data_IF_842785069627
#
_entry.id   IF_842785069627
#
_cell.length_a   1.000
_cell.length_b   1.000
_cell.length_c   1.000
_cell.angle_alpha   90.00
_cell.angle_beta   90.00
_cell.angle_gamma   90.00
#
_symmetry.space_group_name_H-M   'P 1'
#
loop_
_entity.id
_entity.type
_entity.pdbx_description
1 polymer ?
#
# COMPACT_ATOMS: atom_id res chain seq x y z
N UNK A 1 7.15 -12.91 -33.70
CA UNK A 1 7.51 -13.24 -32.49
C UNK A 1 5.87 -12.36 -31.31
N UNK A 2 4.68 -13.41 -31.57
CA UNK A 2 3.74 -12.27 -30.88
C UNK A 2 4.04 -12.36 -29.66
N UNK A 3 3.99 -11.10 -28.86
CA UNK A 3 4.68 -10.70 -27.53
C UNK A 3 3.08 -11.34 -26.98
N UNK A 4 2.33 -12.01 -27.01
CA UNK A 4 1.07 -12.29 -26.16
C UNK A 4 1.89 -13.45 -24.99
N UNK A 5 2.26 -12.91 -24.47
CA UNK A 5 2.62 -14.46 -23.48
C UNK A 5 1.59 -14.37 -22.62
N UNK A 6 1.11 -15.02 -21.82
CA UNK A 6 -0.26 -15.41 -21.19
C UNK A 6 0.02 -14.56 -20.02
N UNK A 7 -0.61 -13.14 -19.89
CA UNK A 7 -0.81 -12.79 -18.60
C UNK A 7 -1.85 -13.61 -16.91
N UNK A 8 -2.30 -14.51 -18.05
CA UNK A 8 -3.23 -15.26 -17.12
C UNK A 8 -2.46 -16.05 -15.59
N UNK A 9 -1.50 -16.12 -16.45
CA UNK A 9 -0.63 -17.08 -14.79
C UNK A 9 0.02 -16.05 -13.66
N UNK A 10 -0.04 -14.45 -14.18
CA UNK A 10 1.15 -14.19 -12.98
C UNK A 10 -0.03 -13.10 -12.10
N UNK A 11 0.08 -13.31 -11.09
CA UNK A 11 -0.44 -12.59 -9.81
C UNK A 11 -0.24 -10.85 -9.74
N UNK A 12 -1.55 -10.53 -10.61
CA UNK A 12 -1.39 -8.44 -10.72
C UNK A 12 -0.89 -8.15 -9.65
N UNK A 13 -1.27 -8.36 -7.79
CA UNK A 13 -1.22 -7.67 -7.20
C UNK A 13 0.48 -7.59 -7.27
N UNK A 14 0.77 -8.73 -7.07
CA UNK A 14 2.43 -8.53 -6.96
C UNK A 14 2.91 -8.11 -7.98
N UNK A 15 2.76 -7.86 -9.33
CA UNK A 15 3.28 -7.30 -10.11
C UNK A 15 3.14 -5.96 -9.87
N UNK A 16 2.01 -4.95 -9.35
CA UNK A 16 2.13 -3.80 -9.04
C UNK A 16 2.63 -3.59 -7.50
N UNK A 17 3.04 -4.25 -6.48
CA UNK A 17 3.53 -4.32 -5.14
C UNK A 17 5.30 -4.21 -6.44
N UNK A 18 5.63 -4.96 -6.63
CA UNK A 18 7.13 -4.80 -7.38
C UNK A 18 7.52 -4.02 -8.05
N UNK A 19 6.56 -3.31 -8.97
CA UNK A 19 6.45 -2.00 -9.69
C UNK A 19 6.23 -0.59 -8.77
N UNK A 20 5.32 -0.45 -7.43
CA UNK A 20 5.63 0.44 -7.01
C UNK A 20 6.98 0.82 -6.45
N UNK A 21 7.41 -0.70 -5.45
CA UNK A 21 8.48 0.10 -4.26
C UNK A 21 9.69 0.18 -5.29
N UNK A 22 9.64 0.04 -6.58
CA UNK A 22 10.71 0.87 -7.52
C UNK A 22 10.48 2.13 -7.81
N UNK A 23 9.12 2.75 -7.27
CA UNK A 23 9.12 4.23 -6.95
C UNK A 23 10.55 4.65 -6.05
N UNK A 24 11.28 5.97 -6.89
CA UNK A 24 12.20 6.45 -6.17
C UNK A 24 11.02 7.23 -4.93
N UNK A 25 10.45 8.08 -4.77
CA UNK A 25 9.51 8.10 -3.64
C UNK A 25 8.64 7.53 -2.76
N UNK A 26 8.43 6.05 -3.49
CA UNK A 26 7.58 5.21 -2.51
C UNK A 26 7.90 5.13 -1.08
N UNK A 27 9.18 5.12 -0.31
CA UNK A 27 9.59 5.20 0.86
C UNK A 27 9.19 6.46 1.75
N UNK A 28 9.27 7.57 0.96
CA UNK A 28 9.10 9.13 1.55
C UNK A 28 7.20 8.90 1.47
N UNK A 29 6.82 8.79 0.58
CA UNK A 29 4.75 8.56 0.42
C UNK A 29 4.50 7.60 1.77
N UNK A 30 5.41 6.68 1.50
CA UNK A 30 4.86 5.96 2.57
C UNK A 30 4.78 6.18 4.12
N UNK A 31 6.07 6.81 4.98
CA UNK A 31 6.38 7.53 6.03
C UNK A 31 5.45 8.96 6.23
N UNK A 32 5.50 9.74 5.22
CA UNK A 32 4.57 10.73 5.15
C UNK A 32 2.79 10.00 5.55
N UNK A 33 2.14 9.15 4.61
CA UNK A 33 1.10 8.43 4.52
C UNK A 33 0.75 7.79 6.19
N UNK A 34 1.49 7.02 6.62
CA UNK A 34 1.70 6.66 8.16
C UNK A 34 2.16 7.58 9.10
N UNK A 35 2.69 8.36 8.92
CA UNK A 35 3.21 9.45 10.22
C UNK A 35 1.93 10.65 10.09
N UNK A 36 1.57 11.08 9.04
CA UNK A 36 0.80 12.12 9.04
C UNK A 36 -0.69 11.98 8.45
N UNK A 37 -0.98 11.68 7.28
CA UNK A 37 -2.14 11.05 6.75
C UNK A 37 -3.29 10.47 7.35
N UNK A 38 -2.57 8.89 7.84
CA UNK A 38 -3.63 8.07 8.42
C UNK A 38 -3.60 8.66 10.08
N UNK A 39 -3.12 9.58 10.55
CA UNK A 39 -3.44 10.05 11.74
C UNK A 39 -4.35 10.73 11.99
N UNK A 40 -4.33 11.45 10.94
CA UNK A 40 -5.69 13.18 10.55
C UNK A 40 -6.85 12.09 9.70
N UNK A 41 -6.69 11.24 8.93
CA UNK A 41 -7.99 10.67 7.97
C UNK A 41 -7.78 9.43 7.99
N UNK A 42 -8.03 8.21 9.12
CA UNK A 42 -7.66 7.19 9.54
C UNK A 42 -8.39 6.40 7.96
N UNK A 43 -9.19 6.78 7.65
CA UNK A 43 -10.31 5.79 6.87
C UNK A 43 -10.55 6.42 5.21
N UNK A 44 -9.27 7.15 4.97
CA UNK A 44 -8.96 8.29 3.55
C UNK A 44 -9.04 6.73 2.93
N UNK A 45 -9.68 6.66 1.28
CA UNK A 45 -9.64 5.58 0.57
C UNK A 45 -8.39 5.80 -0.19
N UNK A 46 -8.20 4.84 -1.32
CA UNK A 46 -6.72 4.94 -2.26
C UNK A 46 -7.14 6.12 -3.29
N UNK A 47 -8.38 6.36 -3.50
CA UNK A 47 -8.61 7.07 -4.81
C UNK A 47 -8.56 8.61 -4.09
N UNK A 48 -8.99 8.44 -3.02
CA UNK A 48 -8.86 10.33 -2.15
C UNK A 48 -7.36 10.41 -2.12
N UNK A 49 -6.63 9.30 -1.57
CA UNK A 49 -5.08 9.37 -1.05
C UNK A 49 -3.90 9.40 -2.60
N UNK A 50 -4.53 9.43 -3.58
CA UNK A 50 -4.13 9.20 -4.82
C UNK A 50 -4.31 10.95 -5.47
N UNK A 51 -5.78 11.56 -5.11
CA UNK A 51 -5.89 12.40 -5.41
C UNK A 51 -5.26 13.70 -4.51
N UNK A 52 -5.31 13.43 -3.21
CA UNK A 52 -4.85 13.89 -2.17
C UNK A 52 -2.86 14.56 -2.24
N UNK A 53 -2.58 12.93 -2.56
CA UNK A 53 -1.12 13.34 -3.10
C UNK A 53 -0.52 13.39 -3.86
N UNK A 54 -1.25 13.35 -4.89
CA UNK A 54 -0.69 13.25 -6.58
C UNK A 54 0.00 12.25 -6.68
N UNK A 55 -0.35 11.25 -6.08
CA UNK A 55 0.23 9.85 -6.69
C UNK A 55 -0.78 8.76 -7.66
N UNK A 56 0.33 7.74 -8.44
CA UNK A 56 -0.74 7.18 -9.02
C UNK A 56 -1.55 6.13 -8.15
N UNK A 57 -2.69 5.75 -8.39
CA UNK A 57 -3.64 4.77 -7.69
C UNK A 57 -3.16 3.19 -7.39
N UNK A 58 -2.66 2.97 -8.40
CA UNK A 58 -1.33 1.95 -7.90
C UNK A 58 -0.49 2.14 -6.79
N UNK A 59 0.16 2.88 -6.29
CA UNK A 59 0.94 3.40 -5.08
C UNK A 59 0.40 3.50 -3.97
N UNK A 60 -1.39 4.49 -3.68
CA UNK A 60 -1.96 4.17 -2.86
C UNK A 60 -2.73 3.05 -2.16
N UNK A 61 -3.02 2.48 -3.26
CA UNK A 61 -3.49 0.67 -3.42
C UNK A 61 -2.37 0.31 -2.72
N UNK A 62 -1.28 0.17 -2.78
CA UNK A 62 -0.21 -0.42 -2.05
C UNK A 62 0.31 0.47 -0.78
N UNK A 63 0.36 1.66 -0.91
CA UNK A 63 0.79 2.23 0.74
C UNK A 63 -0.53 1.90 1.56
N UNK A 64 -1.49 1.68 1.35
CA UNK A 64 -2.81 2.09 2.47
C UNK A 64 -2.77 0.16 2.81
N UNK A 65 -2.72 -0.91 1.51
CA UNK A 65 -2.60 -1.93 1.80
C UNK A 65 -1.92 -2.47 2.86
N UNK A 66 -0.24 -2.33 3.17
CA UNK A 66 0.72 -2.55 3.45
C UNK A 66 0.73 -1.87 5.01
N UNK A 67 0.21 -0.34 4.84
CA UNK A 67 0.08 -0.26 6.34
C UNK A 67 -1.01 -0.42 7.18
N UNK A 68 -2.10 -0.94 7.18
CA UNK A 68 -3.07 -1.55 7.45
C UNK A 68 -2.36 -3.50 7.72
N UNK A 69 -1.21 -4.14 7.31
CA UNK A 69 -0.75 -4.74 7.64
C UNK A 69 -0.01 -4.84 9.03
N UNK A 70 0.75 -3.94 8.84
CA UNK A 70 1.50 -3.12 9.92
C UNK A 70 1.05 -3.23 11.22
N UNK A 71 -0.11 -2.14 11.16
CA UNK A 71 -0.98 -2.38 12.45
C UNK A 71 -1.60 -3.84 12.80
N UNK A 72 -1.58 -4.58 12.09
CA UNK A 72 -2.37 -6.08 12.65
C UNK A 72 -1.38 -6.65 13.78
N UNK A 73 0.03 -6.17 13.27
CA UNK A 73 1.47 -6.98 14.34
C UNK A 73 1.00 -6.90 15.69
N UNK A 74 1.44 -7.64 16.63
CA UNK A 74 1.03 -8.07 17.41
C UNK A 74 0.60 -7.44 19.03
N UNK A 75 1.40 -6.26 19.25
CA UNK A 75 1.14 -5.36 19.56
C UNK A 75 -0.38 -4.86 20.28
N UNK A 76 -1.10 -5.47 19.58
CA UNK A 76 -2.78 -5.26 19.94
C UNK A 76 -3.10 -6.70 20.44
N UNK A 77 -2.66 -7.34 20.62
CA UNK A 77 -3.18 -8.57 21.44
C UNK A 77 -3.36 -8.39 22.62
N UNK A 78 -4.57 -8.81 23.32
CA UNK A 78 -4.85 -8.63 25.03
C UNK A 78 -4.07 -9.60 26.12
N UNK A 79 -3.28 -8.89 26.52
CA UNK A 79 -2.66 -10.16 27.46
C UNK A 79 -2.87 -11.70 27.84
N UNK A 80 -2.70 -12.57 27.22
CA UNK A 80 -2.99 -13.83 27.30
C UNK A 80 -3.33 -13.61 28.41
N UNK A 81 -5.05 -14.39 29.10
CA UNK A 81 -4.98 -14.50 30.34
C UNK A 81 -3.94 -15.85 31.31
N UNK A 82 -3.98 -15.80 32.36
CA UNK A 82 -2.36 -17.07 33.07
C UNK A 82 -3.95 -17.74 33.40
#
# INVERSE_FOLDING_TARGET
MSVEEPFQDRDPWRILVETVHCLVMYKHHRRFVRDYVLLHEPNITPEELAGKMGIPLGEALVLLAELKEERKSPEDQPPSPR
#
